data_IF_332726396137
#
_entry.id   IF_332726396137
#
_cell.length_a   1.000
_cell.length_b   1.000
_cell.length_c   1.000
_cell.angle_alpha   90.00
_cell.angle_beta   90.00
_cell.angle_gamma   90.00
#
_symmetry.space_group_name_H-M   'P 1'
#
loop_
_entity.id
_entity.type
_entity.pdbx_description
1 polymer ?
#
# COMPACT_ATOMS: atom_id res chain seq x y z
N UNK A 1 -34.85 -19.87 5.28
CA UNK A 1 -35.59 -18.90 4.37
C UNK A 1 -37.48 -19.69 4.14
N UNK A 2 -37.54 -20.48 3.20
CA UNK A 2 -38.65 -21.03 2.95
C UNK A 2 -39.70 -21.66 4.27
N UNK A 3 -38.85 -22.27 5.06
CA UNK A 3 -39.90 -22.56 6.07
C UNK A 3 -40.22 -21.54 7.11
N UNK A 4 -39.71 -20.26 7.23
CA UNK A 4 -40.42 -19.48 7.88
C UNK A 4 -41.61 -18.60 7.22
N UNK A 5 -41.61 -19.14 6.13
CA UNK A 5 -42.36 -18.06 5.09
C UNK A 5 -44.08 -18.73 5.49
N UNK A 6 -43.79 -20.54 5.03
CA UNK A 6 -44.74 -21.07 4.98
C UNK A 6 -45.11 -21.46 6.48
N UNK A 7 -44.10 -21.11 7.63
CA UNK A 7 -45.11 -20.85 8.88
C UNK A 7 -45.76 -19.64 8.92
N UNK A 8 -45.27 -18.56 8.35
CA UNK A 8 -46.10 -17.36 8.77
C UNK A 8 -47.26 -17.69 7.82
N UNK A 9 -47.33 -17.64 6.86
CA UNK A 9 -48.77 -18.13 6.25
C UNK A 9 -49.29 -19.43 6.29
N UNK A 10 -49.10 -20.25 7.21
CA UNK A 10 -50.01 -21.26 8.33
C UNK A 10 -50.18 -20.87 9.33
N UNK A 11 -50.07 -19.73 9.94
CA UNK A 11 -50.19 -19.09 11.31
C UNK A 11 -51.39 -17.99 11.39
N UNK A 12 -51.16 -17.28 10.01
CA UNK A 12 -52.13 -16.33 9.68
C UNK A 12 -53.86 -16.81 9.43
N UNK A 13 -53.61 -18.34 8.76
CA UNK A 13 -54.77 -18.77 8.53
C UNK A 13 -55.43 -19.61 9.82
N UNK A 14 -54.36 -20.33 10.72
CA UNK A 14 -54.81 -21.01 12.14
C UNK A 14 -53.47 -20.47 13.08
N UNK A 15 -54.33 -19.83 14.07
CA UNK A 15 -53.07 -18.99 14.73
C UNK A 15 -52.90 -19.86 15.87
N UNK A 16 -52.02 -20.60 16.38
CA UNK A 16 -52.06 -21.52 17.21
C UNK A 16 -50.31 -20.78 18.33
N UNK A 17 -50.28 -20.94 19.84
CA UNK A 17 -49.26 -20.76 20.73
C UNK A 17 -47.66 -21.03 20.34
N UNK A 18 -48.10 -22.51 19.94
CA UNK A 18 -46.97 -23.40 19.00
C UNK A 18 -46.00 -23.02 18.12
N UNK A 19 -47.04 -22.33 16.79
CA UNK A 19 -46.83 -21.79 15.45
C UNK A 19 -45.98 -20.66 16.09
N UNK A 20 -46.89 -19.67 16.36
CA UNK A 20 -45.65 -18.55 17.33
C UNK A 20 -44.60 -18.36 17.92
N UNK A 21 -44.29 -19.25 18.73
CA UNK A 21 -43.17 -19.64 18.94
C UNK A 21 -42.36 -19.96 18.42
N UNK A 22 -42.09 -21.11 17.28
CA UNK A 22 -41.84 -21.28 16.16
C UNK A 22 -41.31 -20.03 15.38
N UNK A 23 -42.00 -19.46 14.98
CA UNK A 23 -41.94 -18.07 13.91
C UNK A 23 -40.84 -17.09 14.77
N UNK A 24 -41.08 -17.00 16.21
CA UNK A 24 -40.15 -16.68 17.17
C UNK A 24 -38.85 -17.08 17.15
N UNK A 25 -38.69 -18.19 17.69
CA UNK A 25 -37.67 -18.89 17.48
C UNK A 25 -37.01 -18.93 15.79
N UNK A 26 -37.33 -19.10 14.93
CA UNK A 26 -36.69 -19.17 13.48
C UNK A 26 -36.24 -17.63 13.42
N UNK A 27 -36.96 -16.52 13.44
CA UNK A 27 -37.17 -15.23 13.35
C UNK A 27 -35.64 -14.78 14.51
N UNK A 28 -35.33 -15.31 15.85
CA UNK A 28 -34.21 -15.02 16.57
C UNK A 28 -33.13 -15.69 15.90
N UNK A 29 -32.72 -16.61 15.40
CA UNK A 29 -31.89 -17.96 14.45
C UNK A 29 -31.18 -16.73 13.21
N UNK A 30 -32.44 -16.02 12.47
CA UNK A 30 -32.11 -15.63 11.12
C UNK A 30 -31.41 -14.05 11.60
N UNK A 31 -32.00 -13.36 12.78
CA UNK A 31 -31.09 -12.21 12.92
C UNK A 31 -29.83 -12.71 13.71
N UNK A 32 -30.13 -13.53 14.71
CA UNK A 32 -28.36 -14.18 15.35
C UNK A 32 -27.58 -14.60 13.72
N UNK A 33 -27.88 -15.07 12.69
CA UNK A 33 -26.90 -15.40 11.41
C UNK A 33 -26.66 -14.33 10.83
N UNK A 34 -27.52 -12.72 10.56
CA UNK A 34 -27.47 -12.16 10.14
C UNK A 34 -25.89 -10.73 11.02
N UNK A 35 -26.36 -11.26 12.32
CA UNK A 35 -25.25 -10.37 13.54
C UNK A 35 -23.92 -10.73 13.68
N UNK A 36 -24.01 -12.18 12.87
CA UNK A 36 -22.70 -12.68 13.46
C UNK A 36 -21.99 -12.50 11.93
N UNK A 37 -23.02 -12.63 10.24
CA UNK A 37 -22.16 -12.26 9.46
C UNK A 37 -21.90 -10.68 9.30
N UNK A 38 -22.87 -9.66 9.54
CA UNK A 38 -22.26 -8.37 9.63
C UNK A 38 -20.81 -8.03 10.77
N UNK A 39 -20.60 -8.89 11.96
CA UNK A 39 -19.50 -8.83 12.85
C UNK A 39 -18.29 -9.71 12.12
N UNK A 40 -18.47 -10.44 11.37
CA UNK A 40 -17.16 -11.20 10.35
C UNK A 40 -16.85 -10.45 9.58
N UNK A 41 -17.52 -9.63 8.67
CA UNK A 41 -17.23 -9.00 7.03
C UNK A 41 -16.75 -7.79 8.28
N UNK A 42 -17.53 -6.97 9.58
CA UNK A 42 -16.19 -6.21 10.18
C UNK A 42 -14.93 -6.38 10.56
N UNK A 43 -14.71 -7.61 10.73
CA UNK A 43 -13.72 -8.26 11.66
C UNK A 43 -12.60 -8.27 9.96
N UNK A 44 -12.96 -8.91 9.10
CA UNK A 44 -12.16 -8.46 7.69
C UNK A 44 -11.58 -7.53 7.52
N UNK A 45 -12.87 -6.45 7.69
CA UNK A 45 -12.48 -5.18 6.90
C UNK A 45 -11.61 -4.65 7.72
N UNK A 46 -11.51 -4.72 9.08
CA UNK A 46 -10.75 -3.86 10.00
C UNK A 46 -9.48 -4.53 9.72
N UNK A 47 -9.40 -6.00 9.38
CA UNK A 47 -7.65 -6.71 9.28
C UNK A 47 -7.64 -6.76 8.01
N UNK A 48 -8.01 -6.16 6.86
CA UNK A 48 -7.74 -5.93 5.64
C UNK A 48 -7.43 -4.67 5.80
N UNK A 49 -7.79 -3.10 6.17
CA UNK A 49 -7.18 -1.97 6.67
C UNK A 49 -5.64 -2.10 7.44
N UNK A 50 -6.05 -2.78 8.02
CA UNK A 50 -4.48 -2.99 8.76
C UNK A 50 -3.44 -3.22 8.07
N UNK A 51 -3.59 -4.03 7.56
CA UNK A 51 -2.50 -4.64 6.07
C UNK A 51 -2.10 -3.99 5.48
N UNK A 52 -3.46 -3.06 4.67
CA UNK A 52 -3.00 -1.84 4.15
C UNK A 52 -1.99 -0.96 4.48
N UNK A 53 -2.41 -0.40 6.09
CA UNK A 53 -1.67 0.22 6.37
C UNK A 53 -0.06 -0.03 6.79
N UNK A 54 -0.12 -0.91 6.87
CA UNK A 54 1.37 -2.14 7.03
C UNK A 54 1.97 -1.58 5.73
N UNK A 55 1.29 -2.08 4.64
CA UNK A 55 1.95 -2.11 2.92
C UNK A 55 2.33 -0.97 2.79
N UNK A 56 1.57 0.37 3.55
CA UNK A 56 1.65 1.75 2.91
C UNK A 56 3.11 2.14 3.67
N UNK A 57 2.64 1.88 4.55
CA UNK A 57 3.76 2.13 6.12
C UNK A 57 5.44 1.28 5.53
N UNK A 58 5.53 0.58 4.98
CA UNK A 58 6.34 -0.21 4.43
C UNK A 58 7.04 0.47 3.14
N UNK A 59 6.12 0.73 2.34
CA UNK A 59 5.81 1.81 0.85
C UNK A 59 6.79 2.96 1.57
N UNK A 60 6.11 3.73 2.03
CA UNK A 60 6.55 4.86 2.61
C UNK A 60 7.73 5.17 3.36
N UNK A 61 8.20 3.97 4.31
CA UNK A 61 9.70 3.65 4.57
C UNK A 61 10.75 3.29 3.32
N UNK A 62 10.42 2.50 2.71
CA UNK A 62 11.41 2.77 1.38
C UNK A 62 11.82 3.60 0.45
N UNK A 63 10.13 4.49 -0.16
CA UNK A 63 10.42 5.57 -0.16
C UNK A 63 11.15 6.58 -0.02
N UNK A 64 10.98 6.87 1.43
CA UNK A 64 11.87 7.89 2.28
C UNK A 64 13.55 7.32 2.23
N UNK A 65 13.58 6.41 1.95
CA UNK A 65 15.36 5.69 2.31
C UNK A 65 15.85 6.27 0.25
N UNK A 66 14.64 6.18 -0.47
CA UNK A 66 15.09 6.97 -1.81
C UNK A 66 15.33 8.39 -2.09
N UNK A 67 14.30 8.93 -1.14
CA UNK A 67 14.05 10.50 -0.86
C UNK A 67 15.66 11.63 -0.16
N UNK A 68 15.81 10.35 0.91
CA UNK A 68 17.14 10.54 1.66
C UNK A 68 18.22 10.39 1.15
N UNK A 69 18.95 9.69 0.42
CA UNK A 69 19.97 9.37 -0.85
C UNK A 69 20.23 10.64 -2.01
N UNK A 70 18.86 10.61 -2.84
CA UNK A 70 18.47 11.83 -3.86
C UNK A 70 18.99 12.94 -2.83
N UNK A 71 18.55 13.88 -1.67
CA UNK A 71 18.42 14.61 -1.57
C UNK A 71 20.02 15.25 -1.09
N UNK A 72 20.68 14.12 -0.74
CA UNK A 72 22.22 13.88 -0.56
C UNK A 72 22.85 14.26 -1.53
N UNK A 73 22.52 13.40 -3.26
CA UNK A 73 23.64 13.53 -4.15
C UNK A 73 23.20 15.03 -4.86
N UNK A 74 22.33 15.76 -4.58
CA UNK A 74 21.12 16.79 -5.17
C UNK A 74 21.86 17.55 -4.69
N UNK A 75 22.39 17.71 -3.15
CA UNK A 75 22.97 18.38 -2.51
C UNK A 75 24.15 19.02 -3.10
N UNK A 76 25.14 17.51 -3.06
CA UNK A 76 26.38 17.09 -3.33
C UNK A 76 26.40 18.06 -5.09
N UNK A 77 25.58 17.67 -5.89
CA UNK A 77 25.77 17.94 -7.09
C UNK A 77 25.93 19.85 -7.31
N UNK A 78 24.75 20.34 -6.60
CA UNK A 78 25.08 21.64 -6.46
C UNK A 78 25.84 22.30 -5.86
N UNK A 79 26.87 21.94 -4.92
CA UNK A 79 27.84 22.21 -4.51
C UNK A 79 28.97 21.79 -5.25
N UNK A 80 29.11 20.76 -5.53
CA UNK A 80 30.25 20.17 -6.64
C UNK A 80 30.03 21.21 -7.81
N UNK A 81 28.91 21.62 -8.86
CA UNK A 81 28.79 22.67 -9.70
C UNK A 81 29.05 23.93 -8.83
N UNK A 82 28.78 24.80 -7.59
CA UNK A 82 29.20 25.98 -7.58
C UNK A 82 30.80 26.32 -7.47
N UNK A 83 31.12 24.93 -6.40
CA UNK A 83 33.34 24.87 -6.47
C UNK A 83 33.27 25.00 -7.87
N UNK A 84 33.13 24.26 -8.57
CA UNK A 84 33.56 24.41 -10.17
C UNK A 84 33.58 25.39 -11.05
N UNK A 85 32.10 25.59 -10.96
CA UNK A 85 31.75 27.40 -11.31
C UNK A 85 32.81 28.49 -11.05
N UNK A 86 32.63 28.98 -9.71
CA UNK A 86 33.77 29.51 -9.19
C UNK A 86 35.52 29.47 -9.36
N UNK A 87 35.78 28.24 -9.35
CA UNK A 87 37.28 27.83 -9.60
C UNK A 87 37.46 28.57 -11.19
N UNK A 88 36.56 27.92 -12.22
CA UNK A 88 36.67 28.17 -13.56
C UNK A 88 36.61 29.61 -13.68
N UNK A 89 35.70 30.47 -13.13
CA UNK A 89 35.99 31.98 -13.68
C UNK A 89 37.21 32.32 -12.59
N UNK A 90 37.60 31.94 -11.39
CA UNK A 90 38.83 32.42 -10.95
C UNK A 90 40.30 32.50 -12.20
N UNK A 91 40.24 31.30 -12.24
CA UNK A 91 40.96 30.50 -13.53
C UNK A 91 41.04 31.42 -14.78
N UNK A 92 39.99 31.88 -15.37
CA UNK A 92 39.41 32.63 -16.54
C UNK A 92 39.92 34.45 -16.11
N UNK A 93 39.40 34.40 -15.13
CA UNK A 93 40.14 35.92 -15.10
C UNK A 93 41.51 36.45 -14.35
N UNK A 94 42.41 35.51 -13.92
CA UNK A 94 43.57 35.60 -13.38
C UNK A 94 44.25 35.32 -14.93
N UNK A 95 43.94 35.50 -16.21
CA UNK A 95 44.85 34.80 -17.18
C UNK A 95 45.49 33.49 -17.10
N UNK A 96 45.34 32.79 -16.21
CA UNK A 96 46.16 31.53 -16.32
C UNK A 96 45.78 30.68 -17.82
N UNK A 97 47.93 30.45 -18.08
CA UNK A 97 48.35 29.93 -19.18
C UNK A 97 48.01 28.80 -19.29
N UNK A 98 47.01 28.43 -20.29
CA UNK A 98 47.18 26.95 -20.96
C UNK A 98 45.69 26.29 -20.72
N UNK A 99 45.30 25.04 -20.67
CA UNK A 99 43.86 24.47 -20.82
C UNK A 99 43.27 24.63 -19.72
N UNK A 100 43.82 24.53 -18.73
CA UNK A 100 43.63 24.48 -17.00
C UNK A 100 42.45 24.79 -16.82
N UNK A 101 41.19 25.98 -17.12
CA UNK A 101 40.07 26.26 -17.43
C UNK A 101 39.08 25.28 -17.98
N UNK A 102 39.60 25.07 -19.35
CA UNK A 102 38.62 23.78 -19.67
C UNK A 102 38.69 22.57 -19.42
N UNK A 103 39.95 22.05 -17.97
CA UNK A 103 39.44 20.97 -17.81
C UNK A 103 39.11 20.77 -16.35
N UNK A 104 39.00 22.20 -15.62
CA UNK A 104 38.03 22.27 -14.56
C UNK A 104 36.67 22.17 -14.96
N UNK A 105 35.89 22.87 -15.88
CA UNK A 105 34.83 23.19 -16.91
C UNK A 105 34.37 21.26 -17.12
N UNK A 106 34.91 20.91 -17.28
CA UNK A 106 34.77 19.55 -18.25
C UNK A 106 34.63 18.51 -17.09
N UNK A 107 35.71 18.69 -16.25
CA UNK A 107 36.00 17.49 -15.07
C UNK A 107 34.22 17.94 -14.25
N UNK A 108 34.27 19.00 -13.49
CA UNK A 108 33.10 19.49 -12.76
C UNK A 108 31.84 19.05 -14.02
N UNK A 109 31.29 19.11 -15.10
CA UNK A 109 29.97 19.14 -15.63
C UNK A 109 30.13 17.47 -15.80
N UNK A 110 31.20 16.73 -15.91
CA UNK A 110 30.93 15.33 -16.17
C UNK A 110 30.77 14.70 -14.44
N UNK A 111 31.05 15.51 -13.69
CA UNK A 111 30.78 15.03 -12.02
C UNK A 111 29.25 15.48 -12.05
N UNK A 112 28.67 16.26 -12.24
CA UNK A 112 27.22 16.78 -12.03
C UNK A 112 26.69 15.49 -13.27
N UNK A 113 26.93 15.36 -13.84
CA UNK A 113 26.10 14.48 -15.03
C UNK A 113 26.30 13.25 -13.96
N UNK A 114 27.21 12.37 -13.62
CA UNK A 114 27.26 11.21 -12.92
C UNK A 114 26.50 11.47 -11.90
N UNK A 115 26.86 12.48 -11.04
CA UNK A 115 25.76 12.69 -9.71
C UNK A 115 24.24 12.98 -10.15
N UNK A 116 23.45 13.78 -11.52
CA UNK A 116 22.70 13.25 -12.17
C UNK A 116 22.44 11.71 -12.60
N UNK A 117 23.10 11.38 -13.11
CA UNK A 117 22.39 9.74 -12.99
C UNK A 117 22.25 9.16 -11.89
N UNK A 118 23.12 9.12 -10.94
CA UNK A 118 22.87 8.40 -9.59
C UNK A 118 21.87 8.74 -8.84
N UNK A 119 21.44 9.92 -9.44
CA UNK A 119 19.84 10.29 -8.88
C UNK A 119 18.95 9.95 -9.32
N UNK A 120 18.65 9.39 -10.85
CA UNK A 120 17.62 8.93 -11.51
C UNK A 120 18.03 7.72 -11.33
N UNK A 121 18.76 6.93 -11.12
CA UNK A 121 19.33 5.50 -10.95
C UNK A 121 18.53 4.74 -9.95
N UNK A 122 18.83 5.33 -8.63
CA UNK A 122 18.68 5.33 -7.31
C UNK A 122 17.14 5.13 -7.17
N UNK A 123 16.43 3.34 -7.18
CA UNK A 123 15.31 2.68 -7.15
C UNK A 123 15.79 1.90 -6.02
N UNK A 124 15.13 1.97 -4.68
CA UNK A 124 15.10 1.08 -3.83
C UNK A 124 13.75 0.45 -4.27
N UNK A 125 14.01 -0.89 -3.87
CA UNK A 125 13.01 -2.19 -4.10
C UNK A 125 13.29 -3.09 -2.86
N UNK A 126 11.96 -3.41 -2.47
CA UNK A 126 12.04 -4.71 -1.34
C UNK A 126 11.12 -5.69 -1.73
N UNK A 127 11.18 -7.15 -2.01
CA UNK A 127 10.36 -8.04 -1.48
C UNK A 127 9.55 -8.25 -0.75
N UNK A 128 8.16 -7.62 -0.89
CA UNK A 128 7.49 -7.95 0.69
C UNK A 128 6.38 -9.02 0.60
N UNK A 129 6.39 -9.82 1.39
CA UNK A 129 5.65 -10.89 1.62
C UNK A 129 4.58 -10.86 2.41
N UNK A 130 3.31 -10.72 2.40
CA UNK A 130 1.73 -10.48 2.94
C UNK A 130 1.85 -11.89 3.42
N UNK A 131 1.76 -12.11 5.13
CA UNK A 131 1.44 -13.06 5.87
C UNK A 131 0.19 -13.77 5.65
N UNK A 132 -1.00 -13.04 5.41
CA UNK A 132 -2.23 -13.56 4.81
C UNK A 132 -2.55 -12.24 3.72
N UNK A 133 -2.62 -13.38 2.68
CA UNK A 133 -3.01 -12.58 1.19
C UNK A 133 -4.49 -12.71 0.81
N UNK A 134 -5.45 -12.01 1.30
CA UNK A 134 -7.16 -12.11 0.86
C UNK A 134 -7.00 -12.01 -0.80
N UNK A 135 -6.47 -11.31 -1.36
CA UNK A 135 -6.82 -11.18 -2.46
C UNK A 135 -6.20 -12.26 -3.21
N UNK A 136 -5.12 -13.75 -2.96
CA UNK A 136 -4.96 -14.66 -3.19
C UNK A 136 -5.76 -15.48 -3.33
N UNK A 137 -6.74 -15.53 -2.22
CA UNK A 137 -7.90 -16.35 -2.36
C UNK A 137 -9.27 -15.74 -3.38
N UNK A 138 -9.43 -14.47 -3.51
CA UNK A 138 -10.29 -13.65 -4.32
C UNK A 138 -9.59 -14.07 -5.75
N UNK A 139 -8.26 -14.14 -5.81
CA UNK A 139 -7.71 -14.64 -7.30
C UNK A 139 -7.92 -16.11 -7.52
N UNK A 140 -7.76 -16.96 -6.88
CA UNK A 140 -7.42 -18.40 -7.09
C UNK A 140 -8.90 -18.98 -7.19
N UNK A 141 -10.16 -18.57 -6.52
CA UNK A 141 -11.28 -19.13 -6.30
C UNK A 141 -11.12 -20.44 -5.79
N UNK A 142 -10.67 -20.69 -4.69
CA UNK A 142 -10.87 -22.12 -3.87
C UNK A 142 -12.35 -22.53 -3.56
N UNK A 143 -12.54 -23.86 -3.72
CA UNK A 143 -13.34 -24.55 -3.23
C UNK A 143 -14.06 -23.58 -1.60
N UNK A 144 -12.61 -23.61 -0.75
CA UNK A 144 -13.37 -23.12 0.45
C UNK A 144 -11.76 -21.94 0.70
N UNK A 145 -11.91 -20.81 1.18
CA UNK A 145 -11.01 -19.40 1.84
C UNK A 145 -10.64 -19.98 3.01
N UNK A 146 -9.15 -19.64 3.09
CA UNK A 146 -8.28 -19.97 4.52
C UNK A 146 -8.49 -18.41 5.47
N UNK A 147 -8.77 -17.87 4.68
CA UNK A 147 -8.77 -15.80 4.70
C UNK A 147 -10.48 -15.97 5.00
N UNK A 148 -11.35 -15.81 3.82
CA UNK A 148 -12.68 -15.38 4.61
C UNK A 148 -13.71 -16.44 5.48
N UNK A 149 -14.27 -16.68 6.12
CA UNK A 149 -15.52 -17.30 6.72
C UNK A 149 -16.84 -17.36 5.48
N UNK A 150 -16.79 -18.86 5.81
CA UNK A 150 -17.90 -19.00 5.10
C UNK A 150 -19.50 -18.26 4.73
N UNK A 151 -19.68 -17.52 5.79
CA UNK A 151 -20.74 -16.51 5.11
C UNK A 151 -20.41 -15.38 3.86
N UNK A 152 -19.56 -15.23 4.02
CA UNK A 152 -18.42 -14.09 2.79
C UNK A 152 -18.00 -14.64 1.27
N UNK A 153 -17.65 -16.37 1.76
CA UNK A 153 -16.36 -16.84 0.90
C UNK A 153 -17.60 -17.41 -0.01
#
# INVERSE_FOLDING_TARGET
MAEFVHLKNSFDIHPTLEKKLKIVELSQKIYQKINISSLEISAIASEMDCEEERADQIASYVKGKEDHIETKLTVSAIVAGAIGAISAGILLANTASGNTPEVVGIGTGLIEATLGILILTNKRKITYYHPGNALKDIWTAPETSSIFPVSIW
#
